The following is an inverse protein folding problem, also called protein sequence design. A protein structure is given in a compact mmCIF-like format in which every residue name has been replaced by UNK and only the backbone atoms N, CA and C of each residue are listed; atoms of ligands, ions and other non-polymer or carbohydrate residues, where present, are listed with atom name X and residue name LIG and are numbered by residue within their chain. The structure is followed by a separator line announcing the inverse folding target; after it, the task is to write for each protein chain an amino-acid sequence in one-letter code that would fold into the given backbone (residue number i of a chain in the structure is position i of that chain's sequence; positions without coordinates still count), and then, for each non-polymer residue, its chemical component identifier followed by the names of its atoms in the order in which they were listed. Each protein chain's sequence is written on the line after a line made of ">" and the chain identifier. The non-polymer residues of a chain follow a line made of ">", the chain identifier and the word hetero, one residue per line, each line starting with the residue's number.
data_IF_585158768563
#
_entry.id   IF_585158768563
#
_cell.length_a   1.000
_cell.length_b   1.000
_cell.length_c   1.000
_cell.angle_alpha   90.00
_cell.angle_beta   90.00
_cell.angle_gamma   90.00
#
_symmetry.space_group_name_H-M   'P 1'
#
loop_
_entity.id
_entity.type
_entity.pdbx_description
1 polymer ?
#
# COMPACT_ATOMS: atom_id res chain seq x y z
N UNK A 1 10.93 10.22 9.42
CA UNK A 1 10.61 8.99 9.45
C UNK A 1 10.41 8.65 10.96
N UNK A 2 10.11 8.48 11.90
CA UNK A 2 9.26 8.52 13.43
C UNK A 2 8.04 8.70 13.45
N UNK A 3 7.40 9.99 12.82
CA UNK A 3 6.32 9.64 12.53
C UNK A 3 5.52 8.76 11.66
N UNK A 4 5.84 8.30 10.79
CA UNK A 4 5.81 7.40 9.87
C UNK A 4 5.92 6.27 10.36
N UNK A 5 6.88 5.79 11.11
CA UNK A 5 6.97 4.64 11.76
C UNK A 5 5.72 4.26 12.84
N UNK A 6 5.44 5.34 13.20
CA UNK A 6 4.08 4.89 14.27
C UNK A 6 2.88 5.57 12.93
N UNK A 7 2.67 6.02 12.45
CA UNK A 7 1.12 5.76 11.54
C UNK A 7 1.39 4.26 11.31
N UNK A 8 2.77 3.59 10.44
CA UNK A 8 2.22 2.96 10.10
C UNK A 8 1.75 1.51 11.12
N UNK A 9 2.39 1.96 12.50
CA UNK A 9 2.44 0.65 13.22
C UNK A 9 1.15 1.08 13.71
N UNK A 10 0.22 1.59 13.72
CA UNK A 10 -0.96 1.81 14.34
C UNK A 10 -2.63 1.35 12.87
N UNK A 11 -1.84 1.53 11.61
CA UNK A 11 -2.81 0.91 10.81
C UNK A 11 -2.92 -0.46 10.60
N UNK A 12 -5.27 -0.24 10.87
CA UNK A 12 -5.07 -2.10 10.51
C UNK A 12 -6.63 -1.52 9.62
N UNK A 13 -6.97 -2.77 9.16
CA UNK A 13 -7.78 -3.02 8.23
C UNK A 13 -9.18 -2.38 9.42
N UNK A 14 -9.96 -1.93 8.76
CA UNK A 14 -11.65 -2.29 9.38
C UNK A 14 -12.29 -3.52 9.26
N UNK A 15 -11.93 -4.19 7.74
CA UNK A 15 -12.44 -5.45 8.05
C UNK A 15 -11.55 -6.62 7.11
N UNK A 16 -11.87 -7.97 6.40
CA UNK A 16 -11.25 -8.53 5.75
C UNK A 16 -12.62 -8.88 5.13
N UNK A 17 -12.47 -8.75 3.63
CA UNK A 17 -13.63 -8.57 2.51
C UNK A 17 -13.64 -10.17 1.96
N UNK A 18 -12.68 -11.00 2.13
CA UNK A 18 -12.23 -11.86 1.02
C UNK A 18 -10.61 -12.55 2.07
N UNK A 19 -11.31 -13.80 2.10
CA UNK A 19 -10.18 -14.95 2.66
C UNK A 19 -10.27 -15.46 1.17
N UNK A 20 -8.66 -16.45 0.76
CA UNK A 20 -8.52 -17.48 -0.44
C UNK A 20 -8.76 -16.46 -1.64
N UNK A 21 -8.32 -14.93 -1.91
CA UNK A 21 -8.46 -14.38 -3.26
C UNK A 21 -7.66 -14.84 -4.11
N UNK A 22 -8.08 -15.10 -5.32
CA UNK A 22 -7.67 -15.45 -6.84
C UNK A 22 -7.14 -14.22 -7.43
N UNK A 23 -6.53 -14.57 -8.72
CA UNK A 23 -6.55 -13.70 -9.83
C UNK A 23 -7.58 -13.09 -10.32
N UNK A 24 -8.70 -13.22 -9.99
CA UNK A 24 -10.13 -12.99 -10.45
C UNK A 24 -10.28 -11.81 -9.24
N UNK A 25 -10.13 -12.25 -8.24
CA UNK A 25 -10.65 -11.25 -7.52
C UNK A 25 -9.70 -9.97 -6.91
N UNK A 26 -8.30 -10.66 -7.36
CA UNK A 26 -7.17 -9.29 -7.19
C UNK A 26 -7.36 -8.32 -8.46
N UNK A 27 -8.52 -8.74 -9.93
CA UNK A 27 -7.96 -8.01 -10.81
C UNK A 27 -9.41 -7.08 -10.54
N UNK A 28 -10.84 -7.49 -9.52
CA UNK A 28 -11.60 -6.79 -9.39
C UNK A 28 -11.86 -5.88 -8.41
N UNK A 29 -10.53 -6.09 -7.26
CA UNK A 29 -10.25 -5.24 -5.89
C UNK A 29 -9.33 -3.93 -6.77
N UNK A 30 -8.77 -4.34 -7.95
CA UNK A 30 -7.50 -3.67 -8.31
C UNK A 30 -6.55 -3.77 -7.50
N UNK A 31 -5.69 -5.09 -7.18
CA UNK A 31 -4.24 -5.33 -7.06
C UNK A 31 -3.43 -5.09 -7.87
N UNK A 32 -4.28 -5.69 -9.52
CA UNK A 32 -3.28 -5.73 -10.90
C UNK A 32 -2.79 -4.43 -11.33
N UNK A 33 -3.68 -2.96 -10.82
CA UNK A 33 -3.18 -1.80 -11.37
C UNK A 33 -4.09 -1.61 -9.81
N UNK A 34 -2.60 -1.11 -8.58
CA UNK A 34 -3.16 -0.66 -7.71
C UNK A 34 -2.87 1.18 -7.93
N UNK A 35 -3.69 1.85 -7.43
CA UNK A 35 -3.66 3.35 -6.93
C UNK A 35 -2.58 3.64 -6.40
N UNK A 36 -1.75 2.53 -5.02
CA UNK A 36 -0.78 3.18 -4.46
C UNK A 36 -0.06 1.62 -3.90
N UNK A 37 0.94 1.68 -4.34
CA UNK A 37 2.37 0.47 -3.75
C UNK A 37 2.84 0.87 -2.46
N UNK A 38 3.29 0.65 -1.48
CA UNK A 38 3.79 0.99 -0.14
C UNK A 38 4.46 0.11 0.25
N UNK A 39 6.18 -0.42 -0.18
CA UNK A 39 6.67 -0.87 0.40
C UNK A 39 7.81 -0.48 1.34
N UNK A 40 7.49 -1.66 2.57
CA UNK A 40 8.58 -1.04 4.01
C UNK A 40 9.25 -2.34 3.71
N UNK A 41 10.80 -1.71 3.53
CA UNK A 41 12.27 -2.65 4.06
C UNK A 41 12.31 -2.64 5.57
N UNK A 42 12.35 -3.26 6.09
CA UNK A 42 12.80 -3.82 7.41
C UNK A 42 13.96 -4.67 7.60
N UNK A 43 15.30 -3.17 7.79
CA UNK A 43 16.54 -4.04 7.91
C UNK A 43 16.27 -4.63 9.20
N UNK A 44 16.15 -5.91 9.06
CA UNK A 44 16.15 -6.85 10.73
C UNK A 44 16.99 -8.06 9.76
N UNK A 45 17.74 -8.60 10.37
CA UNK A 45 18.67 -9.88 10.03
C UNK A 45 18.13 -10.84 9.06
N UNK A 46 17.04 -10.88 9.18
CA UNK A 46 16.31 -11.24 7.86
C UNK A 46 15.34 -10.07 7.27
N UNK A 47 15.91 -9.95 6.15
CA UNK A 47 15.31 -8.73 5.28
C UNK A 47 14.33 -9.56 5.01
N UNK A 48 12.79 -8.56 5.50
CA UNK A 48 11.46 -8.81 5.52
C UNK A 48 11.31 -7.59 4.49
N UNK A 49 10.69 -7.52 3.06
CA UNK A 49 10.16 -6.97 2.57
C UNK A 49 9.25 -7.27 2.42
N UNK A 50 8.49 -5.97 2.83
CA UNK A 50 6.51 -6.35 2.99
C UNK A 50 6.25 -5.04 1.88
N UNK A 51 5.52 -5.84 0.75
CA UNK A 51 4.43 -4.48 0.07
C UNK A 51 3.16 -4.51 -0.01
N UNK A 52 2.47 -3.26 0.30
CA UNK A 52 1.21 -2.91 0.95
C UNK A 52 0.39 -2.64 -0.76
N UNK A 53 -0.44 -3.13 -0.96
CA UNK A 53 -1.22 -2.63 -2.21
C UNK A 53 -2.51 -2.41 -2.23
N UNK A 54 -2.67 -0.95 -2.81
CA UNK A 54 -3.93 -0.39 -2.22
C UNK A 54 -4.71 -0.41 -3.50
N UNK A 55 -5.88 -0.87 -3.85
CA UNK A 55 -6.91 -0.94 -5.35
C UNK A 55 -7.67 0.02 -5.19
N UNK A 56 -8.80 -0.32 -6.15
CA UNK A 56 -10.02 0.78 -6.26
C UNK A 56 -10.61 0.92 -4.69
N UNK A 57 -11.41 1.57 -4.88
CA UNK A 57 -12.25 2.59 -4.28
C UNK A 57 -13.48 1.46 -3.57
N UNK A 58 -13.90 1.45 -2.22
CA UNK A 58 -14.90 0.20 -1.20
C UNK A 58 -15.74 1.10 -1.45
N UNK A 59 -16.83 0.14 -1.51
CA UNK A 59 -18.41 0.74 -1.45
C UNK A 59 -18.54 2.06 0.02
N UNK A 60 -17.69 1.44 0.96
CA UNK A 60 -18.10 2.36 2.28
C UNK A 60 -17.03 3.49 1.76
N UNK A 61 -16.72 4.16 1.26
CA UNK A 61 -15.80 5.36 1.01
C UNK A 61 -14.11 5.06 1.23
N UNK A 62 -14.01 3.88 1.72
CA UNK A 62 -12.69 3.36 1.88
C UNK A 62 -11.87 3.02 0.56
N UNK A 63 -10.62 2.07 0.90
CA UNK A 63 -10.46 1.05 -0.36
C UNK A 63 -10.10 0.35 -0.13
N UNK A 64 -9.82 -1.04 -1.09
CA UNK A 64 -9.48 -2.39 -0.55
C UNK A 64 -7.82 -2.10 -1.03
N UNK A 65 -7.58 -3.20 0.00
CA UNK A 65 -5.52 -3.30 0.36
C UNK A 65 -5.46 -5.19 0.67
N UNK A 66 -4.61 -5.32 -0.30
CA UNK A 66 -3.54 -6.53 -0.05
C UNK A 66 -2.34 -6.56 -0.04
N UNK A 67 -1.89 -7.47 0.90
CA UNK A 67 -0.24 -7.94 1.35
C UNK A 67 0.50 -8.70 0.18
N UNK A 68 1.22 -8.04 -0.61
CA UNK A 68 1.72 -9.00 -1.47
C UNK A 68 2.32 -10.50 -0.91
N UNK A 69 1.62 -11.79 -1.93
CA UNK A 69 1.42 -12.81 -1.72
C UNK A 69 0.95 -13.17 -0.98
N UNK A 70 -0.21 -12.57 -0.31
CA UNK A 70 -0.87 -13.40 0.52
C UNK A 70 -2.56 -13.14 -0.07
N UNK A 71 -3.31 -14.10 -0.01
CA UNK A 71 -4.51 -14.41 -0.57
C UNK A 71 -5.67 -13.98 0.42
N UNK A 72 -5.45 -12.56 1.39
CA UNK A 72 -6.76 -11.86 1.84
C UNK A 72 -6.42 -10.77 1.27
N UNK A 73 -8.02 -9.80 0.86
CA UNK A 73 -8.45 -8.61 0.95
C UNK A 73 -9.09 -7.92 1.82
N UNK A 74 -7.80 -7.13 2.33
CA UNK A 74 -8.37 -5.90 3.27
C UNK A 74 -9.22 -4.44 2.61
N UNK A 75 -10.67 -4.48 3.62
CA UNK A 75 -10.85 -2.66 3.26
C UNK A 75 -10.19 -1.88 4.57
N UNK A 76 -9.19 -0.93 4.04
CA UNK A 76 -8.89 0.42 4.78
C UNK A 76 -9.75 2.04 4.75
N UNK A 77 -9.95 2.72 5.35
CA UNK A 77 -11.14 3.31 5.88
C UNK A 77 -10.42 4.54 5.33
N UNK A 78 -11.59 5.28 4.83
CA UNK A 78 -11.34 6.67 3.74
C UNK A 78 -10.23 7.64 4.62
N UNK A 79 -10.59 7.57 6.15
CA UNK A 79 -9.58 8.61 6.76
C UNK A 79 -7.98 8.21 6.60
N UNK A 80 -7.89 6.63 6.92
CA UNK A 80 -6.31 6.05 6.23
C UNK A 80 -6.23 6.45 4.87
N UNK A 81 -6.80 6.39 3.90
CA UNK A 81 -6.24 6.73 2.92
C UNK A 81 -6.14 8.33 2.58
N UNK A 82 -7.15 9.23 3.12
CA UNK A 82 -6.94 10.63 2.81
C UNK A 82 -5.86 11.03 3.47
N UNK A 83 -5.00 10.42 4.63
CA UNK A 83 -4.12 10.61 5.73
C UNK A 83 -2.56 10.05 4.60
N UNK A 84 -3.11 8.87 3.88
CA UNK A 84 -1.88 8.03 3.39
C UNK A 84 -1.77 9.52 2.05
N UNK A 85 -2.42 10.21 0.91
CA UNK A 85 -2.53 10.80 0.27
C UNK A 85 -1.84 12.13 0.36
N UNK A 86 -2.33 12.35 1.52
CA UNK A 86 -1.71 13.88 2.18
C UNK A 86 -0.43 14.54 2.43
N UNK A 87 0.21 12.77 2.91
CA UNK A 87 1.77 12.99 3.71
C UNK A 87 2.30 12.55 2.55
N UNK A 88 2.00 11.46 1.24
CA UNK A 88 3.22 11.07 0.13
C UNK A 88 2.74 12.13 -1.09
N UNK A 89 1.60 12.86 -0.94
CA UNK A 89 2.02 14.13 -1.79
C UNK A 89 3.37 15.13 -1.56
N UNK A 90 4.00 14.90 -0.58
CA UNK A 90 5.19 15.87 0.21
C UNK A 90 6.31 15.58 -0.68
N UNK A 91 6.73 15.40 -1.43
CA UNK A 91 7.86 15.69 -2.19
C UNK A 91 8.45 14.67 -3.85
N UNK A 92 8.11 15.69 -5.01
CA UNK A 92 9.36 14.85 -6.14
C UNK A 92 10.26 15.15 -5.66
N UNK A 93 10.78 13.74 -5.12
CA UNK A 93 12.74 13.84 -5.50
C UNK A 93 12.78 13.60 -7.32
N UNK A 94 13.12 15.34 -7.27
CA UNK A 94 13.94 15.23 -8.48
C UNK A 94 14.61 14.26 -9.02
N UNK A 95 14.34 13.30 -9.67
CA UNK A 95 15.68 12.45 -10.72
C UNK A 95 16.27 13.71 -11.17
N UNK A 96 17.69 14.44 -10.68
CA UNK A 96 18.87 14.71 -10.79
C UNK A 96 19.15 14.30 -12.54
N UNK A 97 20.04 14.15 -13.38
CA UNK A 97 20.06 14.15 -14.40
C UNK A 97 20.96 12.77 -14.24
N UNK A 98 20.27 11.66 -15.13
CA UNK A 98 21.76 10.77 -15.11
C UNK A 98 22.27 10.86 -16.11
N UNK A 99 23.97 11.70 -15.96
CA UNK A 99 24.91 11.46 -16.45
C UNK A 99 25.20 10.24 -16.97
N UNK A 100 25.05 9.82 -18.24
CA UNK A 100 25.71 8.45 -18.61
C UNK A 100 27.07 9.49 -19.58
N UNK A 101 27.96 9.39 -18.56
CA UNK A 101 29.20 9.61 -18.81
C UNK A 101 29.91 8.17 -20.31
N UNK A 102 30.36 8.41 -21.45
CA UNK A 102 30.63 7.51 -22.24
C UNK A 102 32.00 8.61 -22.79
#
# INVERSE_FOLDING_TARGET
>A
LQAWAALLGNWRAERVVRLGAGAQDAAAFGMGEPFLEITVDVDSEAVVRQTVLIGRPSANGGRYAAVRGHDVIYEIPAETVILLERHLATAPHERGPVVNER
#
